data_IF_044985846652
#
_entry.id   IF_044985846652
#
_cell.length_a   1.000
_cell.length_b   1.000
_cell.length_c   1.000
_cell.angle_alpha   90.00
_cell.angle_beta   90.00
_cell.angle_gamma   90.00
#
_symmetry.space_group_name_H-M   'P 1'
#
loop_
_entity.id
_entity.type
_entity.pdbx_description
1 polymer ?
#
# COMPACT_ATOMS: atom_id res chain seq x y z
N UNK A 1 17.06 4.72 -30.53
CA UNK A 1 15.24 4.67 -29.86
C UNK A 1 15.08 2.77 -29.79
N UNK A 2 14.20 2.72 -28.08
CA UNK A 2 13.92 1.64 -27.38
C UNK A 2 13.31 0.83 -28.92
N UNK A 3 13.77 -0.36 -29.06
CA UNK A 3 12.60 -1.46 -29.87
C UNK A 3 11.57 -2.02 -28.71
N UNK A 4 10.02 -2.59 -29.65
CA UNK A 4 8.96 -2.69 -28.90
C UNK A 4 9.71 -3.79 -27.44
N UNK A 5 8.90 -3.36 -26.09
CA UNK A 5 9.42 -5.00 -24.90
C UNK A 5 8.87 -5.96 -25.78
N UNK A 6 9.06 -7.01 -25.17
CA UNK A 6 9.29 -8.75 -25.67
C UNK A 6 7.99 -8.39 -25.19
N UNK A 7 6.82 -9.55 -25.94
CA UNK A 7 5.55 -9.96 -25.59
C UNK A 7 6.38 -11.11 -24.63
N UNK A 8 5.41 -11.15 -23.20
CA UNK A 8 5.51 -12.24 -21.82
C UNK A 8 5.39 -13.78 -22.33
N UNK A 9 6.45 -14.34 -21.91
CA UNK A 9 6.16 -16.24 -23.04
C UNK A 9 4.59 -16.46 -22.53
N UNK A 10 3.81 -16.16 -21.72
CA UNK A 10 2.48 -16.89 -21.36
C UNK A 10 1.64 -16.42 -22.43
N UNK A 11 2.00 -14.86 -22.81
CA UNK A 11 0.86 -14.65 -24.41
C UNK A 11 1.68 -14.90 -25.68
N UNK A 12 3.03 -15.51 -25.78
CA UNK A 12 3.56 -15.69 -27.00
C UNK A 12 3.12 -17.92 -27.05
N UNK A 13 2.44 -18.49 -26.20
CA UNK A 13 2.17 -19.95 -25.64
C UNK A 13 0.53 -19.61 -25.97
N UNK A 14 -0.54 -17.98 -25.90
CA UNK A 14 -1.86 -18.11 -25.82
C UNK A 14 -1.96 -17.99 -27.25
N UNK A 15 -0.75 -17.53 -28.07
CA UNK A 15 -0.94 -16.97 -29.44
C UNK A 15 -0.57 -17.66 -30.65
N UNK A 16 -0.38 -18.86 -29.66
CA UNK A 16 0.53 -20.11 -30.90
C UNK A 16 1.54 -19.96 -31.18
N UNK A 17 2.45 -18.91 -30.65
CA UNK A 17 4.04 -18.49 -31.26
C UNK A 17 3.98 -18.27 -32.67
N UNK A 18 3.36 -17.67 -33.21
CA UNK A 18 3.46 -17.54 -35.07
C UNK A 18 4.54 -17.34 -35.34
N UNK A 19 5.80 -16.16 -34.51
CA UNK A 19 6.75 -16.98 -34.74
C UNK A 19 7.83 -17.68 -35.03
N UNK A 20 7.42 -18.97 -34.57
CA UNK A 20 7.88 -20.33 -33.91
C UNK A 20 9.39 -20.43 -33.07
N UNK A 21 10.01 -19.30 -32.82
CA UNK A 21 11.17 -18.93 -32.04
C UNK A 21 11.39 -19.47 -30.79
N UNK A 22 12.57 -20.36 -30.24
CA UNK A 22 11.98 -21.12 -29.11
C UNK A 22 11.59 -19.88 -27.93
N UNK A 23 10.65 -20.13 -27.06
CA UNK A 23 10.34 -19.62 -26.04
C UNK A 23 11.27 -19.41 -25.01
N UNK A 24 11.30 -18.03 -23.81
CA UNK A 24 12.11 -17.95 -22.91
C UNK A 24 11.76 -18.68 -21.56
N UNK A 25 12.67 -20.00 -21.60
CA UNK A 25 12.62 -20.88 -19.99
C UNK A 25 13.02 -19.95 -19.03
N UNK A 26 14.07 -18.86 -18.98
CA UNK A 26 14.11 -18.31 -18.10
C UNK A 26 14.01 -17.21 -17.60
N UNK A 27 12.35 -16.82 -17.76
CA UNK A 27 11.20 -15.73 -17.35
C UNK A 27 11.26 -15.34 -16.15
N UNK A 28 11.71 -14.63 -14.83
CA UNK A 28 11.29 -14.49 -13.79
C UNK A 28 9.86 -14.90 -13.61
N UNK A 29 10.02 -16.08 -12.61
CA UNK A 29 8.73 -16.00 -11.76
C UNK A 29 8.62 -15.53 -10.66
N UNK A 30 8.66 -14.81 -9.73
CA UNK A 30 8.24 -14.13 -8.98
C UNK A 30 7.31 -15.36 -7.20
N UNK A 31 7.61 -16.00 -6.27
CA UNK A 31 7.58 -16.81 -5.74
C UNK A 31 5.64 -16.55 -5.28
N UNK A 32 4.97 -17.37 -4.99
CA UNK A 32 3.53 -17.02 -4.99
C UNK A 32 3.72 -17.63 -3.21
N UNK A 33 4.29 -16.71 -2.41
CA UNK A 33 3.82 -17.00 -1.09
C UNK A 33 3.48 -15.62 0.21
N UNK A 34 2.67 -16.36 1.03
CA UNK A 34 2.49 -14.79 1.96
C UNK A 34 3.84 -14.58 2.54
N UNK A 35 4.27 -13.43 2.68
CA UNK A 35 5.59 -13.19 3.55
C UNK A 35 4.98 -12.73 4.47
N UNK A 36 6.27 -12.80 6.11
CA UNK A 36 6.08 -12.47 7.58
C UNK A 36 5.79 -10.77 7.27
N UNK A 37 5.03 -10.45 8.10
CA UNK A 37 5.37 -8.55 8.23
C UNK A 37 6.46 -8.38 8.99
N UNK A 38 7.00 -7.19 8.06
CA UNK A 38 7.94 -6.50 8.49
C UNK A 38 7.76 -5.87 9.77
N UNK A 39 9.70 -6.00 11.11
CA UNK A 39 9.31 -6.60 12.29
C UNK A 39 9.00 -5.26 12.51
N UNK A 40 9.73 -4.14 12.32
CA UNK A 40 9.18 -2.57 12.51
C UNK A 40 7.98 -2.19 11.86
N UNK A 41 6.90 -2.33 11.74
CA UNK A 41 5.60 -2.31 11.56
C UNK A 41 4.84 -2.15 12.73
N UNK A 42 4.21 -1.26 12.95
CA UNK A 42 3.60 -0.98 14.24
C UNK A 42 2.09 -1.97 14.04
N UNK A 43 1.66 -2.22 15.42
CA UNK A 43 1.00 -3.22 15.69
C UNK A 43 -0.38 -3.03 14.82
N UNK A 44 -1.20 -2.13 14.45
CA UNK A 44 -2.04 -1.15 13.50
C UNK A 44 -1.45 -2.24 12.26
N UNK A 45 -0.21 -1.42 11.65
CA UNK A 45 0.37 -1.93 10.56
C UNK A 45 0.24 -3.83 10.31
N UNK A 46 0.76 -4.08 11.31
CA UNK A 46 0.78 -5.60 11.32
C UNK A 46 -0.93 -6.35 11.02
N UNK A 47 -1.80 -5.88 11.81
CA UNK A 47 -3.36 -6.66 11.69
C UNK A 47 -3.41 -5.86 10.57
N UNK A 48 -2.85 -4.64 9.50
CA UNK A 48 -3.71 -4.28 8.36
C UNK A 48 -2.82 -5.03 7.31
N UNK A 49 -1.78 -5.82 7.63
CA UNK A 49 -0.83 -6.89 6.59
C UNK A 49 -1.77 -8.15 6.45
N UNK A 50 -1.87 -8.54 8.18
CA UNK A 50 -2.38 -10.04 7.70
C UNK A 50 -3.91 -9.71 7.15
N UNK A 51 -4.45 -8.70 7.13
CA UNK A 51 -5.74 -9.06 6.21
C UNK A 51 -5.44 -8.76 4.92
N UNK A 52 -4.92 -7.75 4.19
CA UNK A 52 -4.47 -7.96 2.54
C UNK A 52 -4.19 -8.62 2.07
N UNK A 53 -2.69 -9.32 3.16
CA UNK A 53 -2.42 -10.65 2.26
C UNK A 53 -2.83 -11.78 1.79
N UNK A 54 -4.26 -12.31 3.41
CA UNK A 54 -4.92 -13.21 2.99
C UNK A 54 -5.87 -12.73 1.94
N UNK A 55 -6.36 -11.68 1.49
CA UNK A 55 -7.04 -11.23 0.81
C UNK A 55 -6.26 -11.09 -1.04
N UNK A 56 -5.14 -10.63 -0.65
CA UNK A 56 -4.38 -10.56 -1.88
C UNK A 56 -3.65 -12.30 -2.71
N UNK A 57 -3.41 -12.87 -1.74
CA UNK A 57 -3.31 -14.93 -1.68
C UNK A 57 -4.75 -15.72 -2.31
N UNK A 58 -5.87 -15.28 -1.77
CA UNK A 58 -7.45 -15.56 -1.95
C UNK A 58 -7.11 -15.38 -3.51
N UNK A 59 -6.73 -14.38 -3.80
CA UNK A 59 -6.89 -13.64 -5.25
C UNK A 59 -5.86 -14.23 -6.05
N UNK A 60 -5.01 -14.90 -5.76
CA UNK A 60 -3.71 -15.20 -6.56
C UNK A 60 -2.91 -14.50 -7.20
N UNK A 61 -3.03 -13.18 -6.77
CA UNK A 61 -2.26 -12.27 -7.14
C UNK A 61 -0.90 -11.85 -6.32
N UNK A 62 -0.51 -12.40 -5.39
CA UNK A 62 0.27 -11.90 -3.81
C UNK A 62 1.97 -12.81 -4.67
N UNK A 63 2.89 -11.63 -4.92
CA UNK A 63 4.21 -12.75 -4.88
C UNK A 63 4.67 -11.57 -3.81
N UNK A 64 5.89 -12.42 -3.86
CA UNK A 64 7.51 -11.59 -2.92
C UNK A 64 7.46 -10.68 -3.37
N UNK A 65 7.47 -10.09 -4.81
CA UNK A 65 8.11 -9.14 -5.26
C UNK A 65 6.71 -7.77 -4.60
N UNK A 66 5.74 -7.76 -4.27
CA UNK A 66 5.05 -6.84 -3.74
C UNK A 66 5.26 -6.54 -2.57
N UNK A 67 5.71 -7.35 -1.59
CA UNK A 67 6.34 -6.94 -0.12
C UNK A 67 6.49 -5.58 0.20
N UNK A 68 7.44 -4.83 -0.69
CA UNK A 68 7.97 -3.39 -0.09
C UNK A 68 6.66 -2.54 -0.71
N UNK A 69 5.77 -2.88 -1.42
CA UNK A 69 4.79 -2.27 -1.52
C UNK A 69 3.46 -1.99 -0.54
N UNK A 70 3.30 -3.69 -0.09
CA UNK A 70 2.31 -3.79 0.69
C UNK A 70 2.56 -3.39 1.66
N UNK A 71 3.96 -3.42 2.30
CA UNK A 71 4.12 -2.73 3.91
C UNK A 71 4.25 -1.30 3.88
N UNK A 72 4.16 -0.62 2.56
CA UNK A 72 4.17 0.85 3.05
C UNK A 72 2.47 1.10 3.07
N UNK A 73 1.83 0.60 1.89
CA UNK A 73 0.20 0.65 2.03
C UNK A 73 -0.39 0.05 3.57
N UNK A 74 0.15 -1.05 4.61
CA UNK A 74 -0.08 -1.11 5.81
C UNK A 74 0.50 -0.47 6.91
N UNK A 75 0.81 0.60 6.94
CA UNK A 75 1.94 1.71 7.10
C UNK A 75 1.14 2.78 7.18
N UNK A 76 0.67 3.24 6.06
CA UNK A 76 0.04 4.35 5.44
C UNK A 76 -2.07 4.07 6.14
N UNK A 77 -2.39 2.81 6.15
CA UNK A 77 -3.44 2.55 6.84
C UNK A 77 -3.72 2.78 7.96
N UNK A 78 -2.44 1.97 8.69
CA UNK A 78 -2.67 2.79 10.02
C UNK A 78 -2.11 3.59 10.67
N UNK A 79 -1.41 4.20 10.46
CA UNK A 79 -1.56 6.38 9.90
C UNK A 79 -2.94 6.41 10.58
N UNK A 80 -3.73 6.14 8.93
CA UNK A 80 -5.58 7.06 8.94
C UNK A 80 -6.10 6.57 10.07
N UNK A 81 -5.93 5.01 10.32
CA UNK A 81 -6.45 4.60 11.81
C UNK A 81 -6.38 5.57 13.14
N UNK A 82 -5.14 5.39 13.22
CA UNK A 82 -4.61 6.16 14.61
C UNK A 82 -5.28 7.85 14.25
N UNK A 83 -4.98 8.44 13.13
CA UNK A 83 -5.19 9.94 12.83
C UNK A 83 -6.79 10.10 13.13
N UNK A 84 -7.71 9.14 12.76
CA UNK A 84 -9.25 9.01 12.88
C UNK A 84 -9.33 8.84 14.70
N UNK A 85 -8.78 7.88 15.22
CA UNK A 85 -9.17 7.56 16.62
C UNK A 85 -8.54 9.13 17.14
N UNK A 86 -7.10 9.82 17.20
CA UNK A 86 -7.07 11.14 17.48
C UNK A 86 -8.37 12.35 17.75
N UNK A 87 -8.87 12.20 16.49
CA UNK A 87 -9.54 12.89 15.77
C UNK A 87 -10.92 13.09 16.77
N UNK A 88 -11.00 11.71 17.09
CA UNK A 88 -12.24 11.40 17.57
C UNK A 88 -12.19 11.42 19.02
N UNK A 89 -11.80 11.51 19.50
CA UNK A 89 -10.77 11.84 21.07
C UNK A 89 -10.84 13.27 21.26
N UNK A 90 -9.86 13.96 20.75
CA UNK A 90 -9.20 15.30 20.76
C UNK A 90 -9.86 16.14 19.88
N UNK A 91 -11.16 15.94 18.97
CA UNK A 91 -11.87 16.78 18.07
C UNK A 91 -10.83 17.63 16.97
N UNK A 92 -11.97 17.93 16.12
CA UNK A 92 -11.09 18.33 14.70
C UNK A 92 -10.87 19.57 14.90
N UNK A 93 -10.23 20.55 16.23
CA UNK A 93 -10.48 21.70 16.72
C UNK A 93 -10.31 22.00 17.96
N UNK A 94 -9.30 22.97 18.27
CA UNK A 94 -9.08 23.12 20.20
C UNK A 94 -9.11 24.76 19.96
N UNK A 95 -9.77 25.07 21.25
CA UNK A 95 -9.25 26.29 21.51
C UNK A 95 -7.90 26.84 22.45
N UNK A 96 -7.90 28.07 22.23
CA UNK A 96 -6.34 28.47 22.80
C UNK A 96 -6.50 29.84 23.43
N UNK A 97 -6.46 29.93 24.51
CA UNK A 97 -6.69 31.30 25.39
C UNK A 97 -5.00 32.46 24.70
N UNK A 98 -5.26 33.59 23.82
CA UNK A 98 -4.58 34.45 24.00
C UNK A 98 -5.15 35.84 25.04
N UNK A 99 -4.09 37.07 25.19
CA UNK A 99 -4.46 37.92 25.27
C UNK A 99 -5.32 38.64 24.61
N UNK A 100 -6.11 38.71 23.24
CA UNK A 100 -7.17 39.37 22.83
C UNK A 100 -8.37 38.41 22.95
N UNK A 101 -8.66 37.58 23.97
CA UNK A 101 -9.47 36.28 23.72
C UNK A 101 -9.00 34.47 23.59
N UNK A 102 -10.35 34.04 23.11
CA UNK A 102 -10.25 32.47 22.90
C UNK A 102 -9.93 32.45 21.06
N UNK A 103 -9.21 32.08 20.90
CA UNK A 103 -9.05 31.24 19.20
C UNK A 103 -8.72 30.47 19.14
N UNK A 104 -9.86 29.83 17.95
CA UNK A 104 -9.77 28.50 17.77
C UNK A 104 -8.96 28.18 16.63
N UNK A 105 -7.96 26.82 16.70
CA UNK A 105 -7.35 26.63 15.73
C UNK A 105 -7.63 25.02 15.36
N UNK A 106 -7.27 24.73 14.08
CA UNK A 106 -7.57 22.98 13.72
C UNK A 106 -6.50 22.66 14.45
N UNK A 107 -6.83 21.40 14.77
CA UNK A 107 -6.08 20.02 15.07
C UNK A 107 -4.82 19.65 14.57
N UNK A 108 -3.79 19.50 14.52
CA UNK A 108 -2.71 19.47 12.97
C UNK A 108 -3.01 17.74 12.48
N UNK A 109 -3.63 16.61 13.64
CA UNK A 109 -3.98 15.73 12.87
C UNK A 109 -4.82 15.40 12.15
N UNK A 110 -5.85 16.49 11.82
CA UNK A 110 -7.10 16.46 10.19
C UNK A 110 -6.05 16.66 9.19
N UNK A 111 -4.90 17.60 9.54
CA UNK A 111 -4.06 18.03 8.13
C UNK A 111 -3.24 16.70 8.02
N UNK A 112 -3.20 15.98 8.94
CA UNK A 112 -1.94 14.94 8.56
C UNK A 112 -2.64 13.91 8.32
N UNK A 113 -3.98 13.13 8.50
CA UNK A 113 -5.04 12.46 7.97
C UNK A 113 -5.39 12.48 6.67
N UNK A 114 -5.61 13.89 6.12
CA UNK A 114 -6.10 14.50 4.84
C UNK A 114 -4.58 14.29 3.85
N UNK A 115 -3.21 14.31 4.44
CA UNK A 115 -1.96 13.60 3.58
C UNK A 115 -1.90 12.26 3.66
N UNK A 116 -1.92 11.53 5.10
CA UNK A 116 -2.20 10.02 4.74
C UNK A 116 -3.42 9.78 3.65
N UNK A 117 -4.54 9.93 3.67
CA UNK A 117 -5.17 10.00 2.96
C UNK A 117 -5.01 10.04 0.95
N UNK A 118 -4.15 11.12 1.10
CA UNK A 118 -3.55 11.16 -0.49
C UNK A 118 -2.39 10.32 -1.00
N UNK A 119 -1.51 10.33 0.31
CA UNK A 119 -0.33 9.28 0.07
C UNK A 119 -1.53 7.71 -0.11
N UNK A 120 -2.63 7.24 0.56
CA UNK A 120 -3.23 5.98 0.05
C UNK A 120 -4.03 5.75 -1.15
N UNK A 121 -4.09 6.86 -1.52
CA UNK A 121 -5.10 6.51 -3.08
C UNK A 121 -4.74 6.28 -4.18
N UNK A 122 -2.66 6.81 -4.27
CA UNK A 122 -1.97 7.62 -5.40
C UNK A 122 -1.09 6.17 -5.59
#
# INVERSE_FOLDING_TARGET
>A
MAGRRPKPTHLKVVTGNPGKRKLNDKEPQPAKEIPSPPAHLSDWGKVAWGRLTVLLDGMGILTVADSLALERLCDIYADILQLRLTIADEGRTYTVQTEGGFLIKANPAVAMLADADRRFKS
#
